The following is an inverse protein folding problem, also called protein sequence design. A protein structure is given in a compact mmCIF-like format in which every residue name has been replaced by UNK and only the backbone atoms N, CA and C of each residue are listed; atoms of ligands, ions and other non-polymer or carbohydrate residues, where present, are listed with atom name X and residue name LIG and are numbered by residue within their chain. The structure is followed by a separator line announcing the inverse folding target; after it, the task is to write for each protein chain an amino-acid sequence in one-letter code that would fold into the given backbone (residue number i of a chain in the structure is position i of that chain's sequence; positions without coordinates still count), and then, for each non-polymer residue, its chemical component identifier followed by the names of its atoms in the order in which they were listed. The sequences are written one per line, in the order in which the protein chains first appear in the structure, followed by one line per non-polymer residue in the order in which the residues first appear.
data_IF_234085071073
#
_entry.id   IF_234085071073
#
_cell.length_a   1.000
_cell.length_b   1.000
_cell.length_c   1.000
_cell.angle_alpha   90.00
_cell.angle_beta   90.00
_cell.angle_gamma   90.00
#
_symmetry.space_group_name_H-M   'P 1'
#
loop_
_entity.id
_entity.type
_entity.pdbx_description
1 polymer ?
#
# COMPACT_ATOMS: atom_id res chain seq x y z
N UNK A 1 14.38 -30.39 11.65
CA UNK A 1 14.88 -29.87 12.16
C UNK A 1 13.97 -28.00 11.32
N UNK A 2 14.15 -27.95 9.95
CA UNK A 2 13.68 -26.83 9.39
C UNK A 2 12.12 -26.87 9.14
N UNK A 3 11.66 -27.95 9.43
CA UNK A 3 9.92 -27.84 9.44
C UNK A 3 9.30 -27.58 10.41
N UNK A 4 10.03 -27.34 11.60
CA UNK A 4 9.99 -27.51 13.27
C UNK A 4 10.00 -26.01 13.20
N UNK A 5 10.76 -25.38 12.37
CA UNK A 5 11.00 -23.64 12.71
C UNK A 5 9.90 -23.35 12.01
N UNK A 6 9.60 -23.59 10.86
CA UNK A 6 8.78 -22.91 10.06
C UNK A 6 7.68 -22.76 10.62
N UNK A 7 6.67 -24.28 11.35
CA UNK A 7 5.73 -24.29 12.00
C UNK A 7 5.90 -23.09 13.06
N UNK A 8 6.87 -22.66 13.90
CA UNK A 8 6.47 -22.47 15.37
C UNK A 8 7.05 -20.50 14.61
N UNK A 9 7.81 -20.62 13.66
CA UNK A 9 7.71 -18.77 13.09
C UNK A 9 6.32 -18.69 12.46
N UNK A 10 5.16 -19.27 12.02
CA UNK A 10 4.11 -19.31 11.30
C UNK A 10 3.08 -19.01 12.77
N UNK A 11 3.08 -19.93 14.13
CA UNK A 11 2.20 -19.94 15.13
C UNK A 11 3.12 -18.19 15.60
N UNK A 12 4.32 -17.68 16.10
CA UNK A 12 4.63 -16.91 16.58
C UNK A 12 4.18 -15.77 15.78
N UNK A 13 3.92 -15.60 14.43
CA UNK A 13 3.40 -14.51 13.71
C UNK A 13 2.29 -14.32 13.71
N UNK A 14 0.86 -15.76 13.61
CA UNK A 14 -0.25 -15.43 14.32
C UNK A 14 -0.75 -14.90 15.35
N UNK A 15 -0.36 -15.27 16.53
CA UNK A 15 0.03 -15.12 18.02
C UNK A 15 0.34 -13.57 18.00
N UNK A 16 1.78 -12.74 17.27
CA UNK A 16 1.65 -11.39 17.00
C UNK A 16 0.70 -10.55 16.64
N UNK A 17 0.06 -11.04 15.27
CA UNK A 17 -1.38 -9.88 14.80
C UNK A 17 -2.20 -10.48 15.55
N UNK A 18 -2.57 -11.39 16.27
CA UNK A 18 -3.91 -11.51 17.31
C UNK A 18 -3.80 -10.00 18.68
N UNK A 19 -2.36 -10.12 19.29
CA UNK A 19 -2.39 -9.00 20.06
C UNK A 19 -2.26 -7.75 19.13
N UNK A 20 -1.87 -7.59 18.17
CA UNK A 20 -1.99 -6.35 17.72
C UNK A 20 -3.09 -5.79 16.89
N UNK A 21 -4.27 -6.64 16.75
CA UNK A 21 -5.51 -6.89 16.34
C UNK A 21 -6.28 -6.57 17.86
N UNK A 22 -6.39 -6.34 19.20
CA UNK A 22 -6.99 -5.98 20.06
C UNK A 22 -6.58 -3.93 20.26
N UNK A 23 -7.71 -3.52 19.08
CA UNK A 23 -8.09 -2.42 18.57
C UNK A 23 -9.35 -2.22 19.42
N UNK A 24 -9.44 -1.55 20.28
CA UNK A 24 -10.47 -0.73 20.80
C UNK A 24 -11.41 -0.19 19.66
N UNK A 25 -12.73 -0.89 19.83
CA UNK A 25 -13.45 -0.33 19.08
C UNK A 25 -13.52 1.93 18.76
N UNK A 26 -12.73 2.07 18.04
CA UNK A 26 -12.68 3.39 17.46
C UNK A 26 -13.95 3.94 17.37
N UNK A 27 -14.74 3.13 16.96
CA UNK A 27 -16.03 3.48 16.25
C UNK A 27 -17.24 3.87 17.15
N UNK A 28 -17.16 3.96 18.72
CA UNK A 28 -17.38 3.98 19.34
C UNK A 28 -17.27 5.86 20.22
N UNK A 29 -16.13 5.81 20.00
CA UNK A 29 -15.87 7.39 20.39
C UNK A 29 -15.90 8.41 19.68
N UNK A 30 -15.91 7.90 18.33
CA UNK A 30 -16.42 9.05 16.87
C UNK A 30 -17.64 8.87 17.02
N UNK A 31 -18.52 9.75 18.08
CA UNK A 31 -20.08 10.28 17.60
C UNK A 31 -19.29 11.24 16.68
N UNK A 32 -20.18 11.55 15.89
CA UNK A 32 -19.80 12.02 14.92
C UNK A 32 -21.05 13.87 15.32
N UNK A 33 -20.43 14.53 15.92
CA UNK A 33 -20.73 15.51 16.13
C UNK A 33 -20.92 16.48 14.91
N UNK A 34 -21.66 16.32 14.09
CA UNK A 34 -21.85 16.74 12.80
C UNK A 34 -22.74 17.71 13.71
N UNK A 35 -22.11 18.59 13.70
CA UNK A 35 -22.34 20.49 13.95
C UNK A 35 -23.80 20.62 12.75
N UNK A 36 -24.71 21.03 13.20
CA UNK A 36 -25.91 21.54 12.25
C UNK A 36 -25.04 22.79 11.39
N UNK A 37 -23.72 22.38 10.53
CA UNK A 37 -23.63 23.77 9.82
C UNK A 37 -24.50 23.54 8.36
N UNK A 38 -25.61 24.63 8.74
CA UNK A 38 -26.91 24.73 7.73
C UNK A 38 -25.95 24.93 6.33
N UNK A 39 -26.70 23.63 5.42
CA UNK A 39 -26.10 23.50 4.31
C UNK A 39 -25.93 24.96 3.30
N UNK A 40 -26.69 25.89 3.87
CA UNK A 40 -26.27 27.30 2.98
C UNK A 40 -24.88 27.82 3.37
N UNK A 41 -24.56 27.74 4.69
CA UNK A 41 -23.47 28.05 4.76
C UNK A 41 -22.34 27.52 4.18
N UNK A 42 -22.28 26.08 3.46
CA UNK A 42 -21.17 25.38 3.04
C UNK A 42 -21.70 26.38 1.42
N UNK A 43 -22.48 26.77 0.65
CA UNK A 43 -22.90 27.74 -0.31
C UNK A 43 -22.62 29.06 -0.49
N UNK A 44 -22.53 30.12 0.59
CA UNK A 44 -22.03 31.19 0.85
C UNK A 44 -21.43 31.86 0.13
N UNK A 45 -21.36 32.98 -0.74
CA UNK A 45 -20.04 33.38 -1.57
C UNK A 45 -19.35 33.49 -1.05
N UNK A 46 -18.11 33.21 -1.89
CA UNK A 46 -16.24 33.58 -0.99
C UNK A 46 -16.45 34.88 -1.95
N UNK A 47 -16.52 36.22 -0.93
CA UNK A 47 -15.59 37.18 -0.63
C UNK A 47 -14.44 37.06 -1.56
N UNK A 48 -13.63 37.00 -1.20
CA UNK A 48 -12.00 36.46 -1.22
C UNK A 48 -11.68 36.28 -2.69
N UNK A 49 -10.73 37.43 -3.01
CA UNK A 49 -10.20 37.35 -3.88
C UNK A 49 -9.24 36.50 -4.41
N UNK A 50 -8.66 35.77 -5.27
CA UNK A 50 -7.62 35.21 -5.32
C UNK A 50 -6.42 35.76 -5.50
N UNK A 51 -5.35 35.39 -4.33
CA UNK A 51 -3.97 35.99 -4.15
C UNK A 51 -3.01 35.30 -6.02
N UNK A 52 -2.34 36.27 -5.84
CA UNK A 52 -1.32 35.77 -7.14
C UNK A 52 -0.36 34.97 -6.27
N UNK A 53 0.01 33.59 -7.16
CA UNK A 53 0.92 32.75 -6.31
C UNK A 53 2.20 33.01 -6.76
N UNK A 54 3.11 33.45 -6.70
CA UNK A 54 4.84 33.37 -7.45
C UNK A 54 5.18 32.70 -7.97
N UNK A 55 4.90 31.21 -7.07
CA UNK A 55 5.13 29.96 -7.59
C UNK A 55 4.34 29.36 -8.70
N UNK A 56 3.24 29.81 -9.29
CA UNK A 56 2.58 29.41 -10.10
C UNK A 56 3.00 29.43 -11.31
N UNK A 57 4.22 30.23 -11.48
CA UNK A 57 5.11 30.39 -12.84
C UNK A 57 6.10 29.94 -12.99
N UNK A 58 6.64 29.43 -11.74
CA UNK A 58 8.01 28.92 -11.27
C UNK A 58 7.70 27.64 -12.36
N UNK A 59 8.72 27.16 -13.75
CA UNK A 59 9.51 26.50 -14.17
C UNK A 59 10.16 25.54 -13.15
N UNK A 60 9.58 24.46 -12.35
CA UNK A 60 10.01 23.66 -11.83
C UNK A 60 10.88 23.00 -13.42
N UNK A 61 12.37 23.09 -13.98
CA UNK A 61 12.70 21.82 -14.38
C UNK A 61 12.38 20.59 -13.67
N UNK A 62 11.91 19.59 -14.39
CA UNK A 62 11.64 18.80 -13.53
C UNK A 62 13.29 18.10 -12.93
N UNK A 63 12.96 18.49 -11.75
CA UNK A 63 14.74 17.47 -11.04
C UNK A 63 14.56 16.23 -11.61
N UNK A 64 15.83 15.77 -12.07
CA UNK A 64 15.15 14.51 -13.53
C UNK A 64 14.39 13.29 -12.22
N UNK A 65 12.49 13.42 -12.89
CA UNK A 65 12.18 12.40 -12.37
C UNK A 65 12.94 11.30 -12.67
N UNK A 66 13.57 10.58 -11.90
CA UNK A 66 14.43 9.29 -11.87
C UNK A 66 13.54 8.33 -12.98
N UNK A 67 14.02 8.32 -14.12
CA UNK A 67 13.19 7.96 -15.10
C UNK A 67 13.40 6.42 -15.02
N UNK A 68 11.93 5.45 -13.97
CA UNK A 68 12.50 4.06 -14.16
C UNK A 68 13.05 3.43 -15.40
N UNK A 69 14.00 3.14 -15.78
CA UNK A 69 14.50 2.57 -16.51
C UNK A 69 13.19 1.79 -17.23
N UNK A 70 12.94 1.90 -18.40
CA UNK A 70 12.06 0.98 -18.83
C UNK A 70 12.62 -0.56 -18.77
N UNK A 71 11.91 -1.53 -18.91
CA UNK A 71 11.69 -2.97 -19.40
C UNK A 71 12.37 -3.79 -18.49
N UNK A 72 13.53 -3.04 -17.75
CA UNK A 72 14.56 -3.90 -16.89
C UNK A 72 13.91 -5.04 -16.05
N UNK A 73 12.71 -4.05 -15.16
CA UNK A 73 12.17 -4.84 -13.97
C UNK A 73 11.03 -5.60 -14.63
N UNK A 74 10.30 -5.71 -15.67
CA UNK A 74 9.46 -6.14 -16.25
C UNK A 74 9.98 -7.60 -16.96
N UNK A 75 10.74 -7.16 -17.41
CA UNK A 75 11.71 -8.73 -17.77
C UNK A 75 12.37 -9.47 -17.24
N UNK A 76 12.80 -9.25 -16.07
CA UNK A 76 13.47 -9.71 -14.61
C UNK A 76 12.29 -10.35 -14.32
N UNK A 77 10.33 -9.92 -13.79
CA UNK A 77 10.06 -10.42 -13.39
C UNK A 77 9.19 -11.41 -14.15
N UNK A 78 9.09 -11.56 -15.45
CA UNK A 78 9.12 -12.38 -16.44
C UNK A 78 10.20 -13.70 -16.24
N UNK A 79 10.63 -13.70 -16.02
CA UNK A 79 12.22 -14.46 -16.14
C UNK A 79 11.83 -15.30 -14.85
N UNK A 80 12.04 -14.40 -13.96
CA UNK A 80 11.56 -15.24 -12.32
C UNK A 80 10.77 -15.96 -12.11
N UNK A 81 9.43 -15.31 -12.83
CA UNK A 81 8.16 -16.25 -12.78
C UNK A 81 8.60 -17.86 -13.88
N UNK A 82 8.89 -17.37 -15.26
CA UNK A 82 9.51 -18.60 -16.14
C UNK A 82 10.23 -19.91 -14.76
N UNK A 83 10.94 -19.21 -14.17
CA UNK A 83 12.10 -20.15 -13.05
C UNK A 83 11.69 -20.59 -12.68
N UNK A 84 10.39 -20.48 -11.89
CA UNK A 84 9.67 -20.52 -10.58
C UNK A 84 8.49 -21.60 -11.13
N UNK A 85 7.89 -21.94 -12.68
CA UNK A 85 7.26 -22.21 -13.46
C UNK A 85 7.56 -23.90 -13.81
N UNK A 86 9.34 -23.55 -14.63
CA UNK A 86 9.55 -24.43 -14.33
C UNK A 86 10.21 -25.74 -13.49
N UNK A 87 10.81 -24.92 -12.31
CA UNK A 87 10.75 -25.80 -10.47
C UNK A 87 9.57 -26.53 -10.22
N UNK A 88 8.50 -26.28 -10.37
CA UNK A 88 7.30 -26.25 -9.83
C UNK A 88 6.56 -27.73 -10.83
N UNK A 89 7.47 -27.25 -12.04
CA UNK A 89 6.91 -28.74 -12.76
C UNK A 89 8.00 -29.79 -12.89
N UNK A 90 9.13 -29.27 -12.98
CA UNK A 90 10.14 -30.66 -12.31
C UNK A 90 9.77 -31.17 -11.17
N UNK A 91 9.51 -30.20 -9.82
CA UNK A 91 8.81 -30.66 -8.67
C UNK A 91 7.86 -31.71 -8.67
N UNK A 92 7.33 -31.58 -10.00
CA UNK A 92 5.68 -32.66 -10.38
C UNK A 92 5.64 -33.77 -10.87
N UNK A 93 7.25 -33.96 -11.23
CA UNK A 93 7.66 -35.05 -12.24
C UNK A 93 8.44 -36.06 -10.95
N UNK A 94 8.85 -36.03 -10.25
CA UNK A 94 9.28 -36.19 -8.98
C UNK A 94 8.84 -37.19 -8.14
N UNK A 95 8.29 -38.41 -8.66
CA UNK A 95 7.15 -39.12 -7.78
C UNK A 95 7.94 -39.32 -6.44
N UNK A 96 6.95 -38.46 -5.49
CA UNK A 96 7.00 -38.96 -3.90
C UNK A 96 6.64 -40.08 -3.73
N UNK A 97 8.09 -40.46 -3.40
CA UNK A 97 8.65 -41.63 -2.48
C UNK A 97 8.29 -41.38 -0.86
#
# INVERSE_FOLDING_TARGET
MRKLAAIAALTAATLGLAACGSADDASTEASADTVEMPADAALAPIDAVPVADPSATATDTPDALETPAPDASATAAADAAADVAAQAAAAAEEPAE
#
